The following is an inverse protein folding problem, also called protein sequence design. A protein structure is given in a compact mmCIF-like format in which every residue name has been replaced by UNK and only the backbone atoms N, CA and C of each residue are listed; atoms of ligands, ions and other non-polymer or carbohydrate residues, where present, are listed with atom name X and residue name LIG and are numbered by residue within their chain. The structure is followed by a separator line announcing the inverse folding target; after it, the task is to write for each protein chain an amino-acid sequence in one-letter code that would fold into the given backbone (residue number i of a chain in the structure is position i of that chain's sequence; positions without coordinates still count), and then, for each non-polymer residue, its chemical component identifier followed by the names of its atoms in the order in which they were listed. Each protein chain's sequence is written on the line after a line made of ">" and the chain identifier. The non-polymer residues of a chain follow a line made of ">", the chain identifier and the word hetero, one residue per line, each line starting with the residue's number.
data_IF_854750112880
#
_entry.id   IF_854750112880
#
_cell.length_a   1.000
_cell.length_b   1.000
_cell.length_c   1.000
_cell.angle_alpha   90.00
_cell.angle_beta   90.00
_cell.angle_gamma   90.00
#
_symmetry.space_group_name_H-M   'P 1'
#
loop_
_entity.id
_entity.type
_entity.pdbx_description
1 polymer ?
#
# COMPACT_ATOMS: atom_id res chain seq x y z
N UNK A 1 -11.38 0.48 39.67
CA UNK A 1 -11.48 -0.12 38.58
C UNK A 1 -9.93 0.64 37.96
N UNK A 2 -9.08 -0.13 37.99
CA UNK A 2 -7.83 0.58 36.76
C UNK A 2 -7.42 0.02 35.55
N UNK A 3 -7.45 0.95 34.87
CA UNK A 3 -7.58 1.60 33.34
C UNK A 3 -6.04 1.18 33.08
N UNK A 4 -5.32 -0.07 31.70
CA UNK A 4 -4.14 -0.40 31.76
C UNK A 4 -4.43 0.13 30.30
N UNK A 5 -3.48 1.01 29.67
CA UNK A 5 -3.39 1.48 28.08
C UNK A 5 -1.82 1.02 27.34
N UNK A 6 -2.37 0.01 26.74
CA UNK A 6 -0.91 -0.52 25.77
C UNK A 6 -0.46 0.07 24.29
N UNK A 7 0.24 0.49 24.22
CA UNK A 7 0.72 1.00 22.81
C UNK A 7 0.17 -0.25 21.64
N UNK A 8 -0.11 0.45 20.45
CA UNK A 8 -0.65 -0.28 19.69
C UNK A 8 0.55 -0.04 18.30
N UNK A 9 0.86 -2.20 18.15
CA UNK A 9 2.16 -2.57 18.02
C UNK A 9 1.83 -2.21 16.01
N UNK A 10 1.17 -1.91 15.17
CA UNK A 10 0.55 -1.60 14.19
C UNK A 10 1.02 -0.37 13.67
N UNK A 11 1.73 0.19 14.36
CA UNK A 11 2.32 1.77 13.73
C UNK A 11 4.42 1.11 13.90
N UNK A 12 4.84 1.99 12.36
CA UNK A 12 6.30 1.95 12.36
C UNK A 12 6.45 2.92 13.47
N UNK A 13 5.64 3.94 13.29
CA UNK A 13 6.49 5.10 14.38
C UNK A 13 5.50 5.07 15.90
N UNK A 14 6.12 4.65 16.86
CA UNK A 14 5.58 4.74 18.26
C UNK A 14 4.92 6.10 18.77
N UNK A 15 4.02 6.43 19.34
CA UNK A 15 3.82 7.39 19.91
C UNK A 15 4.35 9.08 20.16
N UNK A 16 5.60 8.01 21.30
CA UNK A 16 6.59 8.56 22.14
C UNK A 16 7.64 9.19 20.92
N UNK A 17 8.22 8.18 19.52
CA UNK A 17 8.89 8.62 18.61
C UNK A 17 8.40 9.49 17.80
N UNK A 18 7.05 9.98 17.32
CA UNK A 18 6.20 10.85 16.63
C UNK A 18 6.36 12.49 17.60
N UNK A 19 5.58 12.19 19.00
CA UNK A 19 6.10 13.33 20.14
C UNK A 19 7.47 14.07 20.05
N UNK A 20 8.78 13.56 20.04
CA UNK A 20 9.95 13.68 19.80
C UNK A 20 10.50 14.08 18.40
N UNK A 21 10.11 13.36 17.51
CA UNK A 21 10.18 14.26 16.30
C UNK A 21 9.11 15.84 16.11
N UNK A 22 7.98 15.65 16.49
CA UNK A 22 7.59 16.72 16.57
C UNK A 22 7.97 18.05 17.47
N UNK A 23 8.74 17.99 18.43
CA UNK A 23 9.32 18.78 19.28
C UNK A 23 10.40 19.37 18.52
N UNK A 24 10.92 18.48 18.20
CA UNK A 24 12.44 19.02 17.32
C UNK A 24 12.03 19.87 16.10
N UNK A 25 10.99 19.81 15.46
CA UNK A 25 10.86 20.44 14.42
C UNK A 25 10.08 21.90 13.93
N UNK A 26 10.01 22.59 13.84
CA UNK A 26 9.41 23.92 13.55
C UNK A 26 7.69 23.77 12.50
N UNK A 27 8.08 23.11 11.55
CA UNK A 27 7.58 22.87 10.12
C UNK A 27 7.19 21.01 10.16
N UNK A 28 6.22 20.21 10.03
CA UNK A 28 5.83 19.23 9.43
C UNK A 28 5.23 18.61 8.19
N UNK A 29 7.08 18.46 7.27
CA UNK A 29 6.45 18.02 6.00
C UNK A 29 6.86 16.69 5.93
N UNK A 30 5.61 15.85 5.26
CA UNK A 30 5.86 14.12 5.35
C UNK A 30 7.52 14.21 4.81
N UNK A 31 7.95 14.95 3.57
CA UNK A 31 9.36 14.78 2.63
C UNK A 31 10.26 14.38 4.11
N UNK A 32 10.14 15.22 5.14
CA UNK A 32 11.73 15.43 6.41
C UNK A 32 11.27 14.07 6.65
N UNK A 33 10.32 14.01 7.32
CA UNK A 33 9.55 12.34 8.47
C UNK A 33 9.72 11.71 7.41
N UNK A 34 9.49 11.61 6.71
CA UNK A 34 9.80 10.54 5.53
C UNK A 34 11.70 10.12 5.64
N UNK A 35 12.30 10.56 5.64
CA UNK A 35 13.51 10.61 5.44
C UNK A 35 14.29 10.33 6.77
N UNK A 36 13.67 10.70 7.52
CA UNK A 36 14.66 10.30 9.40
C UNK A 36 13.60 9.04 9.23
N UNK A 37 12.33 8.73 8.79
CA UNK A 37 11.86 7.51 9.00
C UNK A 37 12.83 6.17 8.42
N UNK A 38 13.07 6.57 7.25
CA UNK A 38 14.02 5.83 6.25
C UNK A 38 15.37 5.57 7.24
N UNK A 39 15.65 6.62 7.40
CA UNK A 39 17.27 6.14 8.20
C UNK A 39 16.98 6.14 9.38
N UNK A 40 15.71 5.94 10.38
CA UNK A 40 15.72 5.25 11.38
C UNK A 40 15.29 3.90 11.66
N UNK A 41 14.50 3.14 10.57
CA UNK A 41 14.70 2.00 10.29
C UNK A 41 15.45 1.50 9.32
N UNK A 42 16.16 1.73 9.03
CA UNK A 42 17.30 1.61 8.02
C UNK A 42 16.58 0.87 6.63
N UNK A 43 15.61 1.34 6.07
CA UNK A 43 15.19 1.32 4.81
C UNK A 43 15.47 1.54 3.76
N UNK A 44 15.91 1.03 3.00
CA UNK A 44 16.74 1.68 1.78
C UNK A 44 17.59 2.22 1.61
N UNK A 45 18.58 1.90 2.88
CA UNK A 45 19.66 3.69 3.25
C UNK A 45 20.76 2.71 2.97
N UNK A 46 21.61 3.45 2.60
CA UNK A 46 23.37 2.48 3.04
C UNK A 46 23.97 3.93 3.45
N UNK A 47 24.96 3.86 4.45
CA UNK A 47 26.24 4.83 4.82
C UNK A 47 25.28 6.45 4.54
N UNK A 48 24.02 6.06 6.12
CA UNK A 48 22.89 7.45 5.86
C UNK A 48 22.35 7.76 4.83
N UNK A 49 22.94 7.25 3.16
CA UNK A 49 22.30 8.16 2.01
C UNK A 49 21.01 7.14 1.47
N UNK A 50 20.12 7.69 0.66
CA UNK A 50 19.29 6.47 -0.21
C UNK A 50 20.10 5.57 -0.81
N UNK A 51 19.91 4.51 -0.80
CA UNK A 51 19.72 3.71 -2.42
C UNK A 51 19.10 4.15 -3.64
N UNK A 52 19.57 4.08 -4.50
CA UNK A 52 19.30 4.64 -6.11
C UNK A 52 19.82 6.23 -5.58
N UNK A 53 20.67 7.30 -5.28
CA UNK A 53 21.08 8.37 -4.73
C UNK A 53 20.04 9.61 -4.56
N UNK A 54 18.61 8.99 -4.65
CA UNK A 54 17.45 10.15 -4.07
C UNK A 54 16.49 9.97 -2.88
N UNK A 55 16.27 10.40 -2.44
CA UNK A 55 15.15 9.70 -1.32
C UNK A 55 13.46 9.33 -1.85
N UNK A 56 12.96 10.44 -3.13
CA UNK A 56 12.33 10.27 -3.51
C UNK A 56 12.40 9.75 -5.48
N UNK A 57 11.03 9.11 -5.61
CA UNK A 57 11.07 8.93 -7.11
C UNK A 57 9.49 9.54 -7.51
N UNK A 58 8.76 10.16 -6.65
CA UNK A 58 7.41 10.56 -6.95
C UNK A 58 7.55 11.04 -8.53
N UNK A 59 8.07 11.81 -8.88
CA UNK A 59 8.12 12.44 -9.86
C UNK A 59 8.16 11.94 -10.96
N UNK A 60 8.64 10.85 -11.23
CA UNK A 60 9.36 9.76 -12.29
C UNK A 60 7.66 8.38 -12.41
N UNK A 61 6.63 8.09 -11.08
CA UNK A 61 5.80 7.72 -11.07
C UNK A 61 4.66 8.79 -11.69
N UNK A 62 4.48 9.54 -12.43
CA UNK A 62 3.37 10.57 -12.93
C UNK A 62 3.21 10.00 -14.36
N UNK A 63 3.77 9.08 -15.07
CA UNK A 63 3.19 8.90 -16.30
C UNK A 63 2.03 8.48 -16.34
N UNK A 64 0.96 8.45 -17.65
CA UNK A 64 0.10 8.19 -18.25
C UNK A 64 -0.03 6.71 -18.31
N UNK A 65 -1.26 6.09 -17.60
CA UNK A 65 -1.72 4.78 -18.45
C UNK A 65 -1.57 4.62 -19.78
N UNK A 66 -1.64 3.34 -20.42
CA UNK A 66 -1.04 2.95 -21.64
C UNK A 66 -2.15 2.94 -21.92
N UNK A 67 -3.06 3.20 -22.87
CA UNK A 67 -4.41 2.50 -23.75
C UNK A 67 -4.47 1.50 -23.76
N UNK A 68 -3.64 0.24 -23.91
CA UNK A 68 -3.60 -1.16 -23.98
C UNK A 68 -3.29 -1.81 -22.86
N UNK A 69 -3.31 -0.87 -21.61
CA UNK A 69 -2.78 -1.13 -20.69
C UNK A 69 -4.29 -2.54 -19.77
N UNK A 70 -4.44 -3.59 -20.06
CA UNK A 70 -5.07 -4.34 -19.37
C UNK A 70 -5.02 -4.62 -17.40
N UNK A 71 -5.90 -4.16 -16.89
CA UNK A 71 -5.33 -4.32 -15.33
C UNK A 71 -5.59 -5.75 -14.84
N UNK A 72 -5.23 -6.39 -14.07
CA UNK A 72 -5.63 -7.72 -13.40
C UNK A 72 -6.81 -7.36 -12.97
N UNK A 73 -7.24 -8.88 -13.24
CA UNK A 73 -9.02 -8.99 -12.21
C UNK A 73 -9.04 -9.04 -11.31
N UNK A 74 -9.80 -8.24 -10.23
CA UNK A 74 -10.04 -7.84 -8.83
C UNK A 74 -10.62 -9.43 -8.50
N UNK A 75 -9.45 -9.82 -7.48
CA UNK A 75 -10.23 -11.23 -6.73
C UNK A 75 -11.66 -10.79 -5.79
N UNK A 76 -12.74 -12.20 -6.25
CA UNK A 76 -13.95 -11.47 -5.34
C UNK A 76 -13.98 -12.66 -4.33
N UNK A 77 -15.11 -12.42 -3.24
CA UNK A 77 -14.82 -13.14 -2.41
C UNK A 77 -16.29 -13.44 -1.78
N UNK A 78 -17.03 -14.32 -2.26
CA UNK A 78 -18.54 -14.57 -2.11
C UNK A 78 -18.90 -14.83 -0.75
N UNK A 79 -19.78 -13.89 -0.24
CA UNK A 79 -20.35 -14.06 1.16
C UNK A 79 -20.47 -15.34 1.68
N UNK A 80 -19.74 -15.75 2.79
CA UNK A 80 -20.22 -17.10 3.57
C UNK A 80 -21.32 -16.86 4.56
N UNK A 81 -21.90 -18.15 5.07
CA UNK A 81 -22.68 -18.03 6.36
C UNK A 81 -22.78 -16.97 7.05
N UNK A 82 -21.55 -16.87 7.53
CA UNK A 82 -21.53 -15.44 8.95
C UNK A 82 -21.58 -14.28 8.42
N UNK A 83 -20.99 -13.94 6.98
CA UNK A 83 -21.11 -12.99 6.18
C UNK A 83 -22.75 -12.46 5.61
N UNK A 84 -23.35 -13.48 5.07
CA UNK A 84 -24.86 -13.47 4.88
C UNK A 84 -25.62 -13.19 5.88
N UNK A 85 -25.69 -13.71 7.24
CA UNK A 85 -25.95 -13.37 8.69
C UNK A 85 -25.83 -11.94 8.68
N UNK A 86 -24.54 -11.63 8.58
CA UNK A 86 -24.78 -10.13 8.94
C UNK A 86 -25.67 -8.81 7.54
N UNK A 87 -25.15 -9.51 6.34
CA UNK A 87 -25.87 -8.71 5.55
C UNK A 87 -27.10 -8.14 6.06
N UNK A 88 -28.20 -9.53 5.96
CA UNK A 88 -29.44 -9.54 6.80
C UNK A 88 -29.57 -8.64 7.88
N UNK A 89 -28.84 -8.49 8.95
CA UNK A 89 -28.76 -7.48 10.03
C UNK A 89 -28.21 -5.98 9.69
N UNK A 90 -27.37 -5.91 8.86
CA UNK A 90 -27.41 -4.75 8.03
C UNK A 90 -28.56 -3.90 7.25
N UNK A 91 -29.09 -4.67 5.98
CA UNK A 91 -30.10 -4.50 5.52
C UNK A 91 -31.25 -4.85 6.46
N UNK A 92 -31.80 -4.75 7.38
CA UNK A 92 -33.14 -4.58 8.68
C UNK A 92 -32.45 -3.23 9.10
N UNK A 93 -31.44 -3.19 9.81
CA UNK A 93 -31.05 -2.11 10.46
C UNK A 93 -30.82 -0.96 10.30
N UNK A 94 -30.41 -0.91 8.78
CA UNK A 94 -29.84 0.36 8.12
C UNK A 94 -30.43 0.47 6.36
N UNK A 95 -31.86 0.43 6.82
CA UNK A 95 -32.02 0.49 5.03
C UNK A 95 -32.09 1.30 4.21
N UNK A 96 -31.55 3.10 4.79
CA UNK A 96 -31.66 4.02 4.19
C UNK A 96 -30.79 4.57 3.72
N UNK A 97 -29.58 3.44 4.40
CA UNK A 97 -27.86 4.00 4.41
C UNK A 97 -27.57 3.79 2.85
N UNK A 98 -26.58 4.28 2.19
CA UNK A 98 -26.31 4.44 0.89
C UNK A 98 -25.41 3.64 0.28
N UNK A 99 -25.86 2.53 -0.37
CA UNK A 99 -24.97 1.29 -0.73
C UNK A 99 -26.13 0.41 -0.73
N UNK A 100 -25.20 -0.94 -1.23
CA UNK A 100 -26.31 -2.25 -1.12
C UNK A 100 -25.46 -3.52 -0.43
N UNK A 101 -25.95 -3.94 0.62
CA UNK A 101 -25.61 -4.96 1.02
C UNK A 101 -25.36 -6.56 0.56
N UNK A 102 -25.80 -6.57 0.24
CA UNK A 102 -25.92 -7.59 -1.28
C UNK A 102 -24.76 -7.88 -2.23
N UNK A 103 -24.49 -6.53 -2.45
CA UNK A 103 -22.80 -6.45 -3.18
C UNK A 103 -21.77 -6.58 -2.24
N UNK A 104 -21.41 -7.13 -0.97
CA UNK A 104 -20.09 -7.51 -0.31
C UNK A 104 -19.51 -8.37 -1.09
N UNK A 105 -18.69 -8.12 -1.47
CA UNK A 105 -17.69 -9.54 -1.84
C UNK A 105 -16.27 -9.02 -1.42
N UNK A 106 -16.04 -8.74 -0.48
CA UNK A 106 -14.62 -7.83 -0.16
C UNK A 106 -14.26 -9.44 1.04
N UNK A 107 -12.87 -9.81 1.20
CA UNK A 107 -11.61 -10.90 2.02
C UNK A 107 -12.53 -10.40 3.55
N UNK A 108 -13.15 -11.53 4.07
CA UNK A 108 -13.00 -11.45 5.36
C UNK A 108 -12.15 -12.58 6.41
N UNK A 109 -12.02 -12.36 7.77
CA UNK A 109 -10.68 -13.74 7.78
C UNK A 109 -11.68 -15.05 8.05
N UNK A 110 -10.92 -16.08 7.58
CA UNK A 110 -11.43 -17.72 6.56
C UNK A 110 -11.72 -17.55 5.58
N UNK A 111 -12.44 -16.00 4.57
CA UNK A 111 -12.72 -16.42 3.13
C UNK A 111 -12.23 -17.06 2.47
N UNK A 112 -12.11 -17.58 1.48
CA UNK A 112 -11.71 -18.22 0.15
C UNK A 112 -12.03 -17.21 -1.11
N UNK A 113 -11.81 -16.62 -2.03
CA UNK A 113 -11.72 -16.67 -3.21
C UNK A 113 -12.45 -17.74 -4.17
N UNK A 114 -13.58 -17.11 -4.85
CA UNK A 114 -13.94 -17.56 -5.88
C UNK A 114 -13.17 -18.47 -6.83
N UNK A 115 -13.88 -19.79 -7.13
CA UNK A 115 -12.83 -20.36 -7.82
C UNK A 115 -12.87 -20.17 -9.62
N UNK A 116 -13.64 -19.05 -9.45
CA UNK A 116 -13.30 -19.06 -11.22
C UNK A 116 -12.30 -17.92 -11.31
N UNK A 117 -11.83 -17.20 -9.68
CA UNK A 117 -10.88 -16.35 -10.03
C UNK A 117 -9.93 -16.79 -10.41
N UNK A 118 -8.62 -16.26 -11.19
CA UNK A 118 -7.79 -16.91 -12.15
C UNK A 118 -6.47 -17.45 -10.75
N UNK A 119 -6.34 -18.65 -11.17
CA UNK A 119 -5.55 -19.71 -10.73
C UNK A 119 -4.10 -19.17 -9.98
N UNK A 120 -3.58 -18.05 -10.64
CA UNK A 120 -2.26 -18.05 -10.62
C UNK A 120 -1.99 -16.92 -9.39
N UNK A 121 -2.94 -16.23 -8.32
CA UNK A 121 -2.55 -15.48 -7.68
C UNK A 121 -1.81 -16.87 -6.33
N UNK A 122 -0.91 -17.07 -6.06
CA UNK A 122 -0.33 -17.11 -5.09
C UNK A 122 -0.37 -15.67 -4.19
N UNK A 123 -0.80 -15.53 -3.18
CA UNK A 123 -1.41 -14.71 -2.61
C UNK A 123 -0.31 -13.68 -2.16
N UNK A 124 0.89 -13.50 -2.85
CA UNK A 124 0.74 -12.22 -3.06
C UNK A 124 0.34 -10.98 -3.72
N UNK A 125 -0.21 -10.54 -3.20
CA UNK A 125 -0.88 -9.48 -3.12
C UNK A 125 0.06 -8.36 -4.05
N UNK A 126 1.06 -8.15 -3.19
CA UNK A 126 2.63 -7.60 -3.53
C UNK A 126 2.94 -8.47 -5.02
N UNK A 127 2.43 -8.73 -6.16
CA UNK A 127 2.66 -9.10 -7.65
C UNK A 127 3.58 -8.26 -8.01
N UNK A 128 4.72 -8.67 -8.42
CA UNK A 128 5.60 -7.55 -9.55
C UNK A 128 4.85 -7.01 -10.37
N UNK A 129 3.85 -7.74 -11.15
CA UNK A 129 2.80 -6.74 -11.85
C UNK A 129 2.15 -5.86 -11.37
N UNK A 130 1.75 -5.93 -10.22
CA UNK A 130 0.87 -4.82 -9.65
C UNK A 130 1.75 -3.43 -8.68
N UNK A 131 3.05 -3.67 -8.62
CA UNK A 131 4.09 -2.87 -8.01
C UNK A 131 4.60 -2.60 -9.53
N UNK A 132 4.94 -3.10 -10.24
CA UNK A 132 5.46 -1.94 -11.59
C UNK A 132 4.49 -0.97 -12.32
N UNK A 133 3.10 -2.14 -11.77
CA UNK A 133 1.75 -0.51 -12.19
C UNK A 133 1.71 0.70 -11.47
N UNK A 134 1.66 0.20 -9.85
CA UNK A 134 1.60 1.18 -8.73
C UNK A 134 2.74 2.20 -8.85
N UNK A 135 4.34 1.69 -9.16
CA UNK A 135 5.45 2.91 -9.69
C UNK A 135 5.52 3.86 -10.87
N UNK A 136 4.24 3.68 -11.94
CA UNK A 136 4.19 4.22 -12.89
C UNK A 136 2.93 5.29 -13.73
N UNK A 137 2.04 5.10 -12.40
CA UNK A 137 0.57 5.24 -12.84
C UNK A 137 0.19 6.75 -12.05
N UNK A 138 -0.24 8.19 -12.47
CA UNK A 138 -1.30 8.53 -11.96
C UNK A 138 -2.23 8.08 -11.59
N UNK A 139 -2.84 8.95 -10.75
CA UNK A 139 -4.20 8.93 -9.80
C UNK A 139 -5.01 9.68 -10.50
N UNK A 140 -5.48 8.29 -11.57
CA UNK A 140 -6.91 9.06 -12.74
C UNK A 140 -7.96 9.23 -11.70
N UNK A 141 -8.78 9.83 -11.49
CA UNK A 141 -9.73 10.08 -10.93
C UNK A 141 -11.21 9.42 -11.51
N UNK A 142 -11.17 8.26 -12.06
CA UNK A 142 -11.99 7.80 -12.92
C UNK A 142 -12.33 6.29 -11.37
N UNK A 143 -13.14 6.11 -11.36
CA UNK A 143 -13.51 5.19 -10.42
C UNK A 143 -12.77 3.52 -10.30
N UNK A 144 -11.88 3.47 -10.82
CA UNK A 144 -11.12 2.60 -11.26
C UNK A 144 -9.82 2.64 -9.54
N UNK A 145 -9.80 3.60 -8.96
CA UNK A 145 -8.66 3.89 -7.68
C UNK A 145 -8.54 2.05 -7.35
N UNK A 146 -9.57 1.48 -7.21
CA UNK A 146 -9.23 0.26 -6.45
C UNK A 146 -8.65 -0.92 -7.36
N UNK A 147 -8.58 -0.82 -8.62
CA UNK A 147 -7.66 -0.93 -9.26
C UNK A 147 -6.41 -1.60 -9.36
N UNK A 148 -5.39 -0.36 -8.92
CA UNK A 148 -4.23 -0.22 -8.71
C UNK A 148 -3.68 -0.05 -7.16
N UNK A 149 -4.39 0.29 -5.93
CA UNK A 149 -3.90 0.32 -4.47
C UNK A 149 -4.35 -0.84 -4.09
N UNK A 150 -3.71 -1.48 -3.22
CA UNK A 150 -3.53 -2.57 -2.53
C UNK A 150 -4.58 -2.78 -1.34
N UNK A 151 -5.59 -3.23 -1.94
CA UNK A 151 -7.02 -2.66 -0.92
C UNK A 151 -6.85 -3.63 0.50
N UNK A 152 -5.83 -3.92 0.89
CA UNK A 152 -5.55 -4.81 2.33
C UNK A 152 -5.08 -3.96 2.92
N UNK A 153 -5.20 -3.33 4.12
CA UNK A 153 -4.76 -2.50 5.37
C UNK A 153 -4.24 -3.98 6.34
N UNK A 154 -2.95 -4.53 6.34
CA UNK A 154 -2.13 -5.57 7.17
C UNK A 154 -1.38 -4.57 7.57
N UNK A 155 -1.46 -4.67 9.07
CA UNK A 155 -0.66 -5.35 10.43
C UNK A 155 1.24 -5.34 9.86
N UNK A 156 1.86 -4.45 10.66
CA UNK A 156 3.27 -3.63 10.86
C UNK A 156 4.58 -5.09 10.74
N UNK A 157 4.11 -6.22 10.21
CA UNK A 157 5.31 -7.23 9.76
C UNK A 157 6.48 -6.28 9.12
N UNK A 158 7.45 -5.79 9.30
CA UNK A 158 8.39 -5.25 7.93
C UNK A 158 8.38 -6.99 6.99
N UNK A 159 8.17 -6.74 5.97
CA UNK A 159 9.15 -7.98 5.03
C UNK A 159 10.20 -8.29 5.76
N UNK A 160 10.71 -9.77 6.36
CA UNK A 160 11.56 -10.29 5.70
C UNK A 160 12.38 -9.76 5.21
N UNK A 161 13.78 -9.36 5.41
CA UNK A 161 14.94 -8.95 4.52
C UNK A 161 14.73 -9.35 2.76
N UNK A 162 14.80 -8.05 2.12
CA UNK A 162 14.37 -8.36 0.94
C UNK A 162 16.48 -9.01 0.26
N UNK A 163 16.82 -10.19 0.52
CA UNK A 163 17.74 -10.75 0.10
C UNK A 163 17.26 -10.62 -1.81
N UNK A 164 17.84 -10.03 -2.10
CA UNK A 164 18.07 -10.04 -3.72
C UNK A 164 18.32 -10.88 -4.39
N UNK A 165 17.51 -12.14 -4.83
CA UNK A 165 18.28 -13.21 -5.93
C UNK A 165 18.45 -12.31 -7.38
N UNK A 166 19.79 -12.57 -7.41
CA UNK A 166 20.82 -12.12 -8.26
C UNK A 166 19.78 -12.16 -9.76
N UNK A 167 19.29 -11.05 -10.00
CA UNK A 167 18.53 -10.32 -11.55
C UNK A 167 19.28 -9.09 -11.97
N UNK A 168 19.90 -8.84 -12.89
CA UNK A 168 20.40 -7.80 -13.17
C UNK A 168 19.17 -6.67 -13.69
N UNK A 169 19.48 -5.39 -12.61
CA UNK A 169 18.59 -4.26 -12.34
C UNK A 169 18.59 -3.57 -13.94
N UNK A 170 17.28 -3.73 -14.85
CA UNK A 170 17.81 -2.51 -16.40
C UNK A 170 18.29 -1.33 -15.93
N UNK A 171 18.95 -0.91 -16.72
CA UNK A 171 20.03 0.19 -16.66
C UNK A 171 18.96 1.69 -16.31
N UNK A 172 19.56 2.32 -15.23
CA UNK A 172 19.15 3.63 -14.94
C UNK A 172 18.94 4.65 -16.02
N UNK A 173 17.90 5.68 -15.91
CA UNK A 173 18.03 6.43 -17.23
C UNK A 173 19.39 7.41 -16.84
N UNK A 174 20.39 7.70 -17.94
CA UNK A 174 21.44 8.64 -17.90
C UNK A 174 21.51 10.04 -18.02
N UNK A 175 22.39 10.27 -16.43
CA UNK A 175 22.30 11.99 -16.60
C UNK A 175 21.67 12.65 -17.65
N UNK A 176 21.13 13.42 -18.16
CA UNK A 176 21.09 14.43 -19.09
C UNK A 176 21.89 15.34 -18.40
N UNK A 177 23.19 15.86 -19.14
CA UNK A 177 23.85 17.26 -18.00
C UNK A 177 23.13 18.47 -18.86
N UNK A 178 22.75 18.92 -17.73
CA UNK A 178 21.99 20.86 -17.85
C UNK A 178 23.95 21.23 -17.59
N UNK A 179 24.17 21.91 -18.80
CA UNK A 179 24.80 23.07 -18.57
C UNK A 179 25.12 24.16 -17.68
N UNK A 180 26.23 24.93 -17.71
CA UNK A 180 26.06 26.31 -16.51
C UNK A 180 25.33 27.03 -17.70
N UNK A 181 24.72 27.94 -17.26
CA UNK A 181 24.89 29.53 -17.45
C UNK A 181 23.58 30.06 -16.26
#
# INVERSE_FOLDING_TARGET
>A
MNLIVLPNPSFLTPREAWLTYRKNHRRLLMADFYVEQRRRLNILVENNNPIGGQWSFDEDNRKSIPKSLVPPTTPRFPPDRTTQEVIKIVTELFPNHPGNAEEFDWPSPGHKPSKNSTPSLNFDFITLDRMKMQSTIKTTRSGTASLVHSSIVASSSPPKSLTESSNPTPPLPAKKGLSAN
#
